data_IF_884899583664
#
_entry.id   IF_884899583664
#
_cell.length_a   1.000
_cell.length_b   1.000
_cell.length_c   1.000
_cell.angle_alpha   90.00
_cell.angle_beta   90.00
_cell.angle_gamma   90.00
#
_symmetry.space_group_name_H-M   'P 1'
#
loop_
_entity.id
_entity.type
_entity.pdbx_description
1 polymer ?
#
# COMPACT_ATOMS: atom_id res chain seq x y z
N UNK A 1 -22.12 -31.38 -16.66
CA UNK A 1 -21.91 -30.75 -14.92
C UNK A 1 -21.83 -31.53 -14.09
N UNK A 2 -20.78 -32.83 -13.52
CA UNK A 2 -21.10 -33.16 -12.46
C UNK A 2 -21.55 -33.07 -11.06
N UNK A 3 -22.68 -34.06 -10.76
CA UNK A 3 -22.90 -33.19 -9.20
C UNK A 3 -21.95 -33.81 -7.96
N UNK A 4 -21.49 -32.49 -7.61
CA UNK A 4 -20.44 -33.01 -6.69
C UNK A 4 -21.16 -33.08 -5.51
N UNK A 5 -21.02 -34.18 -4.72
CA UNK A 5 -21.89 -35.00 -3.17
C UNK A 5 -20.86 -35.11 -2.39
N UNK A 6 -20.43 -34.21 -1.60
CA UNK A 6 -19.38 -34.33 -0.22
C UNK A 6 -19.80 -35.00 0.93
N UNK A 7 -20.13 -36.09 0.96
CA UNK A 7 -19.88 -37.18 2.07
C UNK A 7 -18.83 -37.35 3.32
N UNK A 8 -19.43 -37.60 4.48
CA UNK A 8 -18.90 -37.41 5.82
C UNK A 8 -18.37 -36.67 6.14
N UNK A 9 -19.13 -34.85 5.75
CA UNK A 9 -18.21 -33.67 5.52
C UNK A 9 -18.10 -33.61 7.49
N UNK A 10 -17.46 -32.74 7.60
CA UNK A 10 -16.96 -32.17 9.33
C UNK A 10 -18.11 -31.21 9.89
N UNK A 11 -19.19 -31.29 11.26
CA UNK A 11 -19.98 -30.27 10.71
C UNK A 11 -19.32 -28.65 10.92
N UNK A 12 -18.24 -28.73 11.40
CA UNK A 12 -17.71 -27.42 11.28
C UNK A 12 -17.69 -26.98 10.09
N UNK A 13 -16.83 -27.95 9.40
CA UNK A 13 -16.88 -27.37 7.74
C UNK A 13 -17.70 -27.41 7.14
N UNK A 14 -18.95 -28.33 7.44
CA UNK A 14 -20.19 -27.45 6.82
C UNK A 14 -21.04 -26.62 7.08
N UNK A 15 -20.94 -25.69 8.18
CA UNK A 15 -21.37 -24.56 8.64
C UNK A 15 -20.68 -23.44 8.08
N UNK A 16 -19.50 -23.62 7.89
CA UNK A 16 -18.04 -22.44 7.17
C UNK A 16 -19.13 -22.36 5.84
N UNK A 17 -18.65 -23.70 4.98
CA UNK A 17 -19.55 -23.80 3.54
C UNK A 17 -20.92 -22.48 3.73
N UNK A 18 -21.85 -23.17 4.73
CA UNK A 18 -23.05 -22.53 4.77
C UNK A 18 -23.03 -20.38 4.84
N UNK A 19 -21.88 -20.56 5.65
CA UNK A 19 -22.05 -19.07 6.10
C UNK A 19 -21.27 -18.52 4.85
N UNK A 20 -20.29 -19.11 3.98
CA UNK A 20 -20.27 -18.19 2.92
C UNK A 20 -20.97 -18.25 1.77
N UNK A 21 -22.44 -19.42 1.57
CA UNK A 21 -23.18 -19.62 0.86
C UNK A 21 -24.32 -18.39 0.76
N UNK A 22 -24.32 -18.76 1.97
CA UNK A 22 -25.23 -17.16 2.49
C UNK A 22 -24.74 -15.81 2.52
N UNK A 23 -23.74 -15.26 2.75
CA UNK A 23 -22.81 -14.12 3.01
C UNK A 23 -22.70 -13.52 1.12
N UNK A 24 -22.82 -14.77 0.53
CA UNK A 24 -22.93 -14.72 -0.89
C UNK A 24 -23.84 -14.82 -1.82
N UNK A 25 -24.97 -14.98 -0.67
CA UNK A 25 -26.42 -15.62 -2.29
C UNK A 25 -25.94 -16.39 -2.72
N UNK A 26 -25.24 -17.74 -2.86
CA UNK A 26 -24.85 -18.96 -3.74
C UNK A 26 -25.43 -20.00 -3.76
N UNK A 27 -25.84 -20.71 -4.69
CA UNK A 27 -26.32 -21.94 -4.60
C UNK A 27 -25.37 -22.98 -3.97
N UNK A 28 -25.88 -24.26 -3.31
CA UNK A 28 -24.67 -24.74 -2.58
C UNK A 28 -23.78 -25.56 -3.34
N UNK A 29 -24.11 -26.33 -4.70
CA UNK A 29 -23.23 -26.63 -5.90
C UNK A 29 -22.48 -25.78 -5.74
N UNK A 30 -22.83 -23.90 -6.25
CA UNK A 30 -22.18 -22.94 -6.72
C UNK A 30 -20.89 -22.89 -5.75
N UNK A 31 -21.59 -22.78 -4.48
CA UNK A 31 -20.79 -22.66 -3.46
C UNK A 31 -19.16 -23.45 -3.35
N UNK A 32 -19.59 -24.82 -3.74
CA UNK A 32 -18.57 -26.14 -3.16
C UNK A 32 -17.74 -26.06 -4.91
N UNK A 33 -18.49 -25.45 -5.52
CA UNK A 33 -17.37 -25.41 -7.04
C UNK A 33 -16.35 -23.77 -6.72
N UNK A 34 -16.89 -23.17 -6.93
CA UNK A 34 -16.04 -21.93 -6.17
C UNK A 34 -14.82 -21.59 -5.04
N UNK A 35 -15.00 -22.64 -4.02
CA UNK A 35 -14.60 -22.89 -2.89
C UNK A 35 -13.71 -24.23 -3.50
N UNK A 36 -13.49 -24.94 -4.06
CA UNK A 36 -13.11 -26.00 -4.92
C UNK A 36 -11.34 -25.46 -5.31
N UNK A 37 -12.02 -24.23 -6.34
CA UNK A 37 -11.42 -23.59 -7.65
C UNK A 37 -10.39 -22.86 -6.49
N UNK A 38 -11.11 -21.77 -5.40
CA UNK A 38 -10.07 -21.40 -4.70
C UNK A 38 -8.82 -21.75 -3.72
N UNK A 39 -9.45 -23.17 -3.39
CA UNK A 39 -8.64 -23.82 -2.60
C UNK A 39 -7.74 -24.80 -3.24
N UNK A 40 -8.01 -25.23 -4.18
CA UNK A 40 -7.20 -25.65 -5.30
C UNK A 40 -6.39 -24.57 -6.02
N UNK A 41 -6.30 -23.16 -6.59
CA UNK A 41 -5.29 -22.27 -6.24
C UNK A 41 -4.55 -21.87 -5.38
N UNK A 42 -4.64 -21.62 -4.15
CA UNK A 42 -3.97 -21.24 -3.04
C UNK A 42 -3.09 -22.48 -3.20
N UNK A 43 -3.52 -23.99 -3.11
CA UNK A 43 -2.52 -25.13 -2.95
C UNK A 43 -1.38 -25.16 -3.52
N UNK A 44 -1.96 -24.88 -4.81
CA UNK A 44 -1.14 -24.65 -6.61
C UNK A 44 -0.12 -23.05 -6.34
N UNK A 45 -0.65 -22.27 -5.31
CA UNK A 45 0.01 -21.21 -5.44
C UNK A 45 1.13 -21.43 -4.03
N UNK A 46 0.66 -22.00 -3.07
CA UNK A 46 2.01 -22.88 -2.15
C UNK A 46 2.97 -23.38 -2.59
N UNK A 47 2.53 -24.47 -3.41
CA UNK A 47 3.88 -25.29 -4.16
C UNK A 47 4.84 -24.64 -5.17
N UNK A 48 3.87 -23.63 -5.67
CA UNK A 48 4.84 -22.76 -6.67
C UNK A 48 5.66 -21.60 -5.87
N UNK A 49 5.16 -21.31 -4.84
CA UNK A 49 5.95 -20.39 -3.65
C UNK A 49 7.11 -21.43 -3.31
N UNK A 50 7.70 -22.55 -3.52
CA UNK A 50 8.58 -23.48 -3.33
C UNK A 50 9.94 -22.32 -4.28
N UNK A 51 11.01 -21.71 -4.03
CA UNK A 51 12.02 -21.27 -4.63
C UNK A 51 12.17 -22.34 -5.50
N UNK A 52 12.20 -21.91 -6.68
CA UNK A 52 13.01 -22.59 -7.92
C UNK A 52 14.66 -22.56 -7.71
N UNK A 53 15.11 -23.70 -8.37
CA UNK A 53 16.27 -24.06 -8.31
C UNK A 53 17.15 -22.59 -8.83
N UNK A 54 16.37 -21.92 -9.26
CA UNK A 54 16.67 -20.69 -10.41
C UNK A 54 16.55 -19.39 -9.36
N UNK A 55 15.73 -19.29 -8.73
CA UNK A 55 15.31 -18.48 -8.16
C UNK A 55 15.97 -18.79 -6.28
N UNK A 56 16.57 -19.87 -5.55
CA UNK A 56 17.18 -20.40 -4.71
C UNK A 56 18.93 -19.63 -5.26
N UNK A 57 19.30 -20.37 -6.17
CA UNK A 57 20.28 -19.68 -6.76
C UNK A 57 20.64 -17.80 -6.71
N UNK A 58 19.71 -17.67 -7.23
CA UNK A 58 19.83 -15.60 -7.43
C UNK A 58 19.86 -14.92 -6.10
N UNK A 59 18.91 -15.87 -5.28
CA UNK A 59 18.98 -15.22 -3.78
C UNK A 59 20.28 -15.81 -2.95
N UNK A 60 20.87 -16.89 -3.47
CA UNK A 60 21.70 -17.26 -2.61
C UNK A 60 23.34 -16.19 -3.26
N UNK A 61 23.00 -15.93 -4.12
CA UNK A 61 24.38 -15.09 -5.28
C UNK A 61 24.12 -13.74 -4.23
N UNK A 62 22.50 -13.15 -4.59
CA UNK A 62 22.73 -11.65 -3.63
C UNK A 62 22.77 -11.34 -1.93
N UNK A 63 22.74 -12.86 -1.47
CA UNK A 63 23.11 -13.19 -0.09
C UNK A 63 24.70 -12.43 0.25
N UNK A 64 24.95 -13.47 -0.65
CA UNK A 64 26.85 -13.40 -0.76
C UNK A 64 27.29 -11.84 -1.12
N UNK A 65 26.55 -11.58 -2.01
CA UNK A 65 27.11 -10.30 -2.31
C UNK A 65 27.11 -9.26 -1.40
N UNK A 66 25.78 -9.44 -0.61
CA UNK A 66 25.82 -8.64 0.70
C UNK A 66 26.51 -8.83 1.86
N UNK A 67 26.44 -10.05 2.25
CA UNK A 67 27.83 -10.36 2.96
C UNK A 67 28.82 -10.22 2.99
N UNK A 68 29.18 -9.60 1.71
CA UNK A 68 30.56 -9.26 1.22
C UNK A 68 31.18 -7.72 1.08
N UNK A 69 29.75 -6.88 1.64
CA UNK A 69 29.75 -5.71 1.94
C UNK A 69 30.63 -5.57 2.83
N UNK A 70 31.77 -4.71 3.18
CA UNK A 70 32.51 -4.84 4.92
C UNK A 70 31.29 -3.88 5.51
N UNK A 71 31.47 -4.23 6.86
CA UNK A 71 30.76 -3.59 7.82
C UNK A 71 31.79 -2.11 8.61
N UNK A 72 31.30 -1.07 7.34
CA UNK A 72 31.83 -0.02 7.05
C UNK A 72 31.02 0.77 8.68
N UNK A 73 30.91 1.66 9.70
CA UNK A 73 30.57 2.33 10.68
C UNK A 73 29.78 3.73 9.77
N UNK A 74 30.68 4.10 8.78
CA UNK A 74 30.10 4.74 7.77
C UNK A 74 28.56 4.60 6.97
N UNK A 75 28.25 3.26 6.54
CA UNK A 75 27.48 3.20 6.08
C UNK A 75 25.94 3.68 6.62
N UNK A 76 25.83 2.95 7.77
CA UNK A 76 24.95 3.73 8.80
C UNK A 76 24.64 5.18 9.16
N UNK A 77 25.49 6.28 8.56
CA UNK A 77 25.82 7.66 8.51
C UNK A 77 25.79 8.12 7.75
N UNK A 78 25.25 7.42 6.23
CA UNK A 78 24.94 7.84 5.23
C UNK A 78 23.23 8.35 5.03
N UNK A 79 22.80 9.46 4.61
CA UNK A 79 21.73 10.30 5.08
C UNK A 79 21.62 11.02 6.38
N UNK A 80 22.64 10.76 7.53
CA UNK A 80 22.33 11.24 9.12
C UNK A 80 23.48 12.35 8.85
N UNK A 81 24.54 12.57 8.02
CA UNK A 81 24.92 13.98 8.16
C UNK A 81 24.02 14.95 8.39
N UNK A 82 24.15 16.19 9.35
CA UNK A 82 23.75 17.01 9.21
C UNK A 82 23.41 17.81 7.36
N UNK A 83 22.17 18.44 7.28
CA UNK A 83 22.18 19.14 6.00
C UNK A 83 22.90 20.07 6.88
N UNK A 84 24.40 20.70 5.41
CA UNK A 84 24.46 21.59 5.31
C UNK A 84 23.36 23.30 5.94
N UNK A 85 23.51 23.82 6.94
CA UNK A 85 22.69 24.44 7.78
C UNK A 85 22.79 25.83 6.11
N UNK A 86 21.91 25.60 5.63
CA UNK A 86 21.70 26.85 4.66
C UNK A 86 22.02 28.19 5.79
N UNK A 87 23.32 28.43 5.15
CA UNK A 87 23.52 29.91 5.90
C UNK A 87 22.98 31.31 4.92
N UNK A 88 21.25 31.45 5.51
CA UNK A 88 20.15 31.65 4.85
C UNK A 88 19.15 31.08 5.55
N UNK A 89 19.08 32.26 7.19
CA UNK A 89 18.11 32.51 7.47
C UNK A 89 17.55 33.35 7.52
N UNK A 90 16.34 32.56 6.78
CA UNK A 90 15.24 33.29 6.27
C UNK A 90 14.41 33.08 7.42
N UNK A 91 14.48 33.50 8.84
CA UNK A 91 14.23 34.07 9.94
C UNK A 91 12.98 35.25 9.49
N UNK A 92 11.70 34.94 9.82
CA UNK A 92 10.83 35.84 10.50
C UNK A 92 11.42 37.50 9.84
N UNK A 93 11.42 37.76 8.63
CA UNK A 93 11.34 39.34 8.53
C UNK A 93 9.98 39.83 8.01
N UNK A 94 9.67 40.30 9.08
CA UNK A 94 8.04 40.93 9.01
C UNK A 94 7.17 41.07 7.40
N UNK A 95 6.16 41.01 7.51
CA UNK A 95 5.26 41.53 6.47
C UNK A 95 5.69 42.27 5.41
N UNK A 96 6.66 42.15 4.39
CA UNK A 96 7.17 42.74 3.30
C UNK A 96 6.75 44.10 2.77
N UNK A 97 7.15 44.79 2.88
CA UNK A 97 6.86 45.94 1.87
C UNK A 97 5.92 45.70 1.01
N UNK A 98 5.89 44.76 -0.17
CA UNK A 98 4.92 44.50 -1.02
C UNK A 98 3.71 43.53 -0.25
N UNK A 99 3.70 43.35 0.88
CA UNK A 99 2.46 42.80 1.51
C UNK A 99 1.80 44.22 2.21
N UNK A 100 2.58 45.03 2.45
CA UNK A 100 1.85 46.35 3.19
C UNK A 100 1.29 47.55 1.86
N UNK A 101 1.81 47.52 0.96
CA UNK A 101 1.34 47.58 -0.55
C UNK A 101 0.66 47.21 -1.00
N UNK A 102 0.17 45.91 -1.06
CA UNK A 102 -0.76 45.57 -1.70
C UNK A 102 -2.28 45.30 -0.76
N UNK A 103 -2.17 45.49 0.61
CA UNK A 103 -3.19 45.96 1.43
C UNK A 103 -3.71 47.48 1.07
N UNK A 104 -2.61 48.51 0.67
CA UNK A 104 -2.84 49.41 0.59
C UNK A 104 -3.73 49.44 -0.96
N UNK A 105 -3.71 48.94 -1.75
CA UNK A 105 -4.04 48.25 -2.89
C UNK A 105 -5.63 48.06 -2.84
N UNK A 106 -5.67 47.32 -2.11
CA UNK A 106 -6.90 46.38 -1.76
C UNK A 106 -8.21 47.11 -0.82
N UNK A 107 -7.34 48.19 -0.47
CA UNK A 107 -8.51 49.37 0.71
C UNK A 107 -8.72 50.46 -0.17
N UNK A 108 -7.77 50.71 -1.53
CA UNK A 108 -8.21 52.14 -2.45
C UNK A 108 -9.51 51.37 -3.36
N UNK A 109 -9.98 50.11 -3.56
CA UNK A 109 -10.92 50.36 -4.35
C UNK A 109 -12.49 50.64 -3.73
N UNK A 110 -12.57 51.40 -4.51
CA UNK A 110 -14.00 51.89 -4.24
C UNK A 110 -15.30 50.88 -4.18
N UNK A 111 -15.83 50.07 -3.02
CA UNK A 111 -16.81 49.83 -3.40
C UNK A 111 -17.86 49.82 -4.44
N UNK A 112 -17.49 49.92 -5.36
CA UNK A 112 -19.04 49.91 -6.50
C UNK A 112 -20.34 49.74 -5.73
N UNK A 113 -21.38 50.70 -6.04
CA UNK A 113 -22.64 51.07 -5.77
C UNK A 113 -23.60 50.37 -6.79
N UNK A 114 -23.85 48.95 -6.30
CA UNK A 114 -24.96 48.23 -7.15
C UNK A 114 -26.15 48.77 -6.89
N UNK A 115 -26.19 50.08 -8.27
CA UNK A 115 -27.48 50.69 -8.12
C UNK A 115 -28.59 49.55 -8.65
N UNK A 116 -29.78 49.09 -8.01
CA UNK A 116 -30.78 48.52 -8.37
C UNK A 116 -31.55 49.24 -9.47
N UNK A 117 -32.34 48.64 -10.85
CA UNK A 117 -32.70 48.61 -12.09
C UNK A 117 -33.49 47.18 -12.02
#
# INVERSE_FOLDING_TARGET
MTDIVLHNIDPVLAERIRRVAEARNWAPDQTLMHLLEHGLFACETELAARFSDTDANALQAAIAALESVPSDPGYSLIGRAPRPVDEGDWGHQGTSQIDADLQRLIDQVPAGKNQAG
#
